data_IF_167707326217
#
_entry.id   IF_167707326217
#
_cell.length_a   1.000
_cell.length_b   1.000
_cell.length_c   1.000
_cell.angle_alpha   90.00
_cell.angle_beta   90.00
_cell.angle_gamma   90.00
#
_symmetry.space_group_name_H-M   'P 1'
#
loop_
_entity.id
_entity.type
_entity.pdbx_description
1 polymer ?
#
# COMPACT_ATOMS: atom_id res chain seq x y z
N UNK A 1 12.79 0.78 -7.81
CA UNK A 1 11.73 0.50 -6.86
C UNK A 1 11.09 -0.34 -7.84
N UNK A 2 10.26 -1.48 -6.83
CA UNK A 2 9.27 -2.31 -7.60
C UNK A 2 8.11 -1.98 -8.59
N UNK A 3 7.65 -0.79 -7.92
CA UNK A 3 6.64 -0.07 -8.87
C UNK A 3 6.69 1.09 -9.73
N UNK A 4 6.12 1.43 -10.66
CA UNK A 4 6.40 2.73 -11.35
C UNK A 4 4.78 3.12 -11.48
N UNK A 5 4.51 4.46 -11.34
CA UNK A 5 3.26 4.61 -11.65
C UNK A 5 3.34 5.45 -13.48
N UNK A 6 2.36 5.66 -14.18
CA UNK A 6 2.25 5.60 -15.51
C UNK A 6 2.14 7.22 -15.02
N UNK A 7 2.36 7.82 -16.24
CA UNK A 7 2.66 9.30 -16.32
C UNK A 7 1.02 10.12 -16.51
N UNK A 8 0.02 8.98 -16.99
CA UNK A 8 -1.18 9.50 -17.39
C UNK A 8 -1.92 9.73 -15.92
N UNK A 9 -1.22 9.11 -14.43
CA UNK A 9 -1.95 9.11 -13.68
C UNK A 9 -2.34 11.04 -12.87
N UNK A 10 -3.35 11.21 -12.80
CA UNK A 10 -3.93 12.59 -12.33
C UNK A 10 -3.12 12.55 -10.63
N UNK A 11 -3.16 14.00 -10.78
CA UNK A 11 -2.66 14.27 -9.48
C UNK A 11 -3.99 14.21 -8.39
N UNK A 12 -3.70 12.97 -6.98
CA UNK A 12 -4.52 12.40 -6.15
C UNK A 12 -5.30 13.79 -5.26
N UNK A 13 -4.70 15.14 -5.34
CA UNK A 13 -5.56 16.60 -4.71
C UNK A 13 -7.07 16.65 -5.71
N UNK A 14 -7.57 16.79 -4.39
CA UNK A 14 -9.40 17.20 -4.24
C UNK A 14 -9.50 15.76 -4.60
N UNK A 15 -9.45 14.75 -4.80
CA UNK A 15 -9.97 13.39 -5.15
C UNK A 15 -10.64 12.69 -4.11
N UNK A 16 -11.61 11.92 -4.18
CA UNK A 16 -12.23 11.03 -3.34
C UNK A 16 -11.82 9.71 -2.90
N UNK A 17 -12.19 9.08 -2.60
CA UNK A 17 -11.76 7.44 -2.58
C UNK A 17 -11.97 6.74 -3.82
N UNK A 18 -13.68 7.11 -4.74
CA UNK A 18 -13.64 6.25 -5.62
C UNK A 18 -12.73 7.16 -6.56
N UNK A 19 -12.45 7.73 -7.15
CA UNK A 19 -11.69 8.48 -7.75
C UNK A 19 -10.65 8.46 -7.73
N UNK A 20 -9.53 8.58 -6.76
CA UNK A 20 -8.76 7.66 -6.22
C UNK A 20 -8.39 6.35 -7.02
N UNK A 21 -9.22 5.61 -6.55
CA UNK A 21 -9.04 4.36 -7.30
C UNK A 21 -9.13 3.88 -8.53
N UNK A 22 -9.91 4.81 -9.25
CA UNK A 22 -10.54 5.25 -10.45
C UNK A 22 -9.20 5.80 -11.17
N UNK A 23 -8.36 6.53 -10.24
CA UNK A 23 -6.91 7.14 -11.30
C UNK A 23 -5.68 6.20 -11.45
N UNK A 24 -5.57 4.92 -9.86
CA UNK A 24 -4.84 4.33 -10.28
C UNK A 24 -5.00 3.30 -10.99
N UNK A 25 -6.24 2.68 -11.43
CA UNK A 25 -6.46 1.72 -12.37
C UNK A 25 -5.65 1.67 -13.90
N UNK A 26 -5.29 0.45 -13.38
CA UNK A 26 -4.28 -0.15 -14.79
C UNK A 26 -2.91 1.11 -14.56
N UNK A 27 -2.85 2.04 -14.19
CA UNK A 27 -2.11 2.55 -14.07
C UNK A 27 -0.72 2.68 -12.93
N UNK A 28 -1.19 1.50 -11.91
CA UNK A 28 0.42 1.22 -11.55
C UNK A 28 1.27 -0.02 -12.12
N UNK A 29 2.15 -0.50 -12.25
CA UNK A 29 3.50 -1.47 -13.12
C UNK A 29 3.79 -1.72 -12.29
N UNK A 30 4.57 -3.06 -12.64
CA UNK A 30 6.29 -3.70 -12.02
C UNK A 30 7.24 -3.17 -12.80
N UNK A 31 8.47 -2.78 -12.28
CA UNK A 31 9.60 -2.32 -12.58
C UNK A 31 10.08 -3.62 -12.35
N UNK A 32 10.71 -4.71 -13.32
CA UNK A 32 11.28 -5.91 -13.83
C UNK A 32 12.76 -5.82 -12.78
N UNK A 33 13.15 -4.58 -12.96
CA UNK A 33 14.37 -3.89 -12.17
C UNK A 33 14.47 -4.57 -10.56
N UNK A 34 13.51 -3.89 -9.99
CA UNK A 34 13.12 -3.62 -8.64
C UNK A 34 12.66 -4.74 -7.95
N UNK A 35 12.06 -5.80 -8.90
CA UNK A 35 11.84 -7.08 -8.00
C UNK A 35 12.41 -7.84 -7.60
N UNK A 36 12.31 -8.03 -6.34
CA UNK A 36 13.12 -9.09 -5.60
C UNK A 36 12.84 -10.38 -6.04
N UNK A 37 13.76 -11.77 -5.47
CA UNK A 37 13.87 -13.17 -6.02
C UNK A 37 12.27 -13.34 -5.52
N UNK A 38 12.19 -14.54 -6.25
CA UNK A 38 10.85 -15.47 -5.57
C UNK A 38 10.91 -15.58 -4.37
N UNK A 39 9.71 -15.60 -3.90
CA UNK A 39 9.79 -16.12 -2.01
C UNK A 39 10.27 -14.67 -1.23
N UNK A 40 10.74 -13.50 -1.77
CA UNK A 40 11.27 -12.77 -0.60
C UNK A 40 9.81 -11.68 -0.04
N UNK A 41 9.87 -11.46 1.08
CA UNK A 41 8.57 -10.53 1.62
C UNK A 41 8.42 -9.30 1.39
N UNK A 42 7.45 -8.79 0.70
CA UNK A 42 7.60 -7.45 0.42
C UNK A 42 6.89 -6.45 1.49
N UNK A 43 7.71 -5.81 1.75
CA UNK A 43 6.61 -4.38 2.23
C UNK A 43 5.89 -3.18 1.74
N UNK A 44 4.94 -2.72 1.73
CA UNK A 44 4.80 -1.70 0.81
C UNK A 44 5.35 -0.61 2.08
N UNK A 45 6.01 0.41 1.27
CA UNK A 45 6.15 1.79 1.97
C UNK A 45 5.32 2.88 1.80
N UNK A 46 5.07 3.30 2.38
CA UNK A 46 4.13 4.93 1.93
C UNK A 46 4.02 6.10 3.22
N UNK A 47 4.36 7.58 3.01
CA UNK A 47 4.62 8.43 3.55
C UNK A 47 3.15 8.95 4.49
N UNK A 48 2.38 8.80 3.59
CA UNK A 48 0.98 9.23 4.35
C UNK A 48 -0.37 8.19 3.60
N UNK A 49 -1.08 7.59 4.25
CA UNK A 49 -1.92 7.02 3.93
C UNK A 49 -3.42 7.66 4.45
N UNK A 50 -4.17 8.40 3.44
CA UNK A 50 -5.98 8.59 3.70
C UNK A 50 -6.86 7.68 3.41
N UNK A 51 -6.78 7.19 2.23
CA UNK A 51 -7.76 6.24 2.09
C UNK A 51 -7.34 4.66 1.81
N UNK A 52 -5.79 4.34 1.78
CA UNK A 52 -5.28 3.03 1.20
C UNK A 52 -5.82 2.48 0.12
N UNK A 53 -6.00 3.41 -0.69
CA UNK A 53 -6.46 3.24 -2.60
C UNK A 53 -5.16 3.12 -2.81
N UNK A 54 -4.02 4.15 -2.42
CA UNK A 54 -2.70 3.59 -3.18
C UNK A 54 -2.18 2.52 -3.02
N UNK A 55 -1.99 2.22 -1.98
CA UNK A 55 -1.66 0.78 -1.17
C UNK A 55 -2.19 -0.70 -1.37
N UNK A 56 -3.37 -0.55 -1.52
CA UNK A 56 -4.07 -1.60 -2.17
C UNK A 56 -4.13 -1.66 -3.81
N UNK A 57 -3.80 -0.86 -4.59
CA UNK A 57 -3.63 -0.79 -6.08
C UNK A 57 -2.37 -1.74 -6.18
N UNK A 58 -1.08 -0.98 -5.61
CA UNK A 58 0.11 -1.44 -5.26
C UNK A 58 0.21 -2.59 -5.38
N UNK A 59 -0.30 -3.37 -3.82
CA UNK A 59 -0.25 -4.73 -3.26
C UNK A 59 -1.05 -6.14 -4.24
N UNK A 60 -2.73 -4.81 -4.97
CA UNK A 60 -2.80 -5.92 -5.94
C UNK A 60 -2.17 -6.57 -7.24
N UNK A 61 -1.38 -4.95 -7.73
CA UNK A 61 -0.26 -5.31 -8.86
C UNK A 61 0.57 -6.45 -8.93
N UNK A 62 1.31 -6.16 -7.38
CA UNK A 62 2.54 -7.12 -6.82
C UNK A 62 1.83 -8.48 -6.90
N UNK A 63 1.03 -8.87 -6.21
CA UNK A 63 0.59 -9.97 -6.22
C UNK A 63 0.06 -10.85 -7.14
N UNK A 64 -0.36 -10.28 -7.84
CA UNK A 64 -0.66 -10.22 -9.53
C UNK A 64 0.44 -10.93 -9.97
N UNK A 65 1.28 -10.38 -9.81
CA UNK A 65 2.87 -10.64 -10.08
C UNK A 65 3.67 -11.99 -9.12
N UNK A 66 2.64 -11.93 -9.01
CA UNK A 66 3.18 -13.62 -8.05
C UNK A 66 4.41 -13.11 -6.36
N UNK A 67 4.44 -11.69 -6.38
CA UNK A 67 4.98 -11.38 -5.16
C UNK A 67 4.31 -11.46 -3.59
N UNK A 68 4.98 -11.86 -2.78
CA UNK A 68 4.26 -12.07 -1.35
C UNK A 68 4.28 -10.46 -0.73
N UNK A 69 3.30 -9.93 -0.89
CA UNK A 69 2.93 -8.61 -0.12
C UNK A 69 2.83 -8.85 1.37
N UNK A 70 3.73 -8.46 2.58
CA UNK A 70 3.73 -9.66 3.73
C UNK A 70 3.01 -8.14 5.00
N UNK A 71 3.47 -6.81 4.66
CA UNK A 71 3.11 -5.41 5.04
C UNK A 71 2.99 -4.32 4.55
N UNK A 72 1.99 -3.19 4.75
CA UNK A 72 2.79 -1.84 4.60
C UNK A 72 2.97 -0.84 5.87
N UNK A 73 3.50 -0.11 5.37
CA UNK A 73 4.01 0.38 6.67
C UNK A 73 3.96 2.20 6.16
N UNK A 74 3.30 2.78 6.88
CA UNK A 74 3.16 4.47 6.61
C UNK A 74 3.74 5.72 7.83
N UNK A 75 4.44 6.57 7.20
CA UNK A 75 4.51 7.36 8.28
C UNK A 75 3.27 7.95 8.88
N UNK A 76 2.27 8.19 8.59
CA UNK A 76 1.05 9.43 8.93
C UNK A 76 -0.16 8.24 8.33
N UNK A 77 -1.15 8.36 9.40
CA UNK A 77 -2.65 8.46 9.05
C UNK A 77 -3.66 9.31 9.10
N UNK A 78 -4.07 9.82 7.69
CA UNK A 78 -5.00 10.68 8.06
C UNK A 78 -6.44 10.61 7.96
N UNK A 79 -6.52 9.22 8.12
CA UNK A 79 -7.90 8.95 8.52
C UNK A 79 -8.18 8.07 9.79
N UNK A 80 -9.76 8.75 10.01
CA UNK A 80 -10.20 8.16 11.90
C UNK A 80 -10.45 6.87 11.50
N UNK A 81 -10.18 5.59 10.64
CA UNK A 81 -11.05 4.27 10.69
C UNK A 81 -10.08 3.77 9.60
N UNK A 82 -8.37 3.34 10.06
CA UNK A 82 -8.03 2.21 9.30
C UNK A 82 -8.06 1.31 9.78
N UNK A 83 -9.41 0.95 9.46
CA UNK A 83 -9.85 -1.08 9.46
C UNK A 83 -8.67 -2.02 8.43
N UNK A 84 -7.92 -2.25 9.43
CA UNK A 84 -7.05 -3.44 8.82
C UNK A 84 -7.70 -4.39 7.79
N UNK A 85 -7.35 -4.08 6.23
CA UNK A 85 -7.66 -5.12 5.23
C UNK A 85 -7.48 -5.97 5.33
N UNK A 86 -8.41 -7.30 6.26
CA UNK A 86 -7.42 -8.28 6.57
C UNK A 86 -7.12 -8.95 5.05
N UNK A 87 -6.05 -8.97 4.32
CA UNK A 87 -5.51 -9.77 2.98
C UNK A 87 -5.69 -11.18 3.95
N UNK A 88 -6.34 -12.01 3.61
CA UNK A 88 -6.20 -13.50 4.62
C UNK A 88 -4.97 -14.24 3.85
N UNK A 89 -4.02 -14.40 4.34
CA UNK A 89 -2.67 -15.49 3.69
C UNK A 89 -2.94 -16.53 3.66
N UNK A 90 -2.80 -17.53 2.58
CA UNK A 90 -2.73 -18.96 2.98
C UNK A 90 -2.66 -19.61 3.65
N UNK A 91 -1.61 -19.15 4.63
CA UNK A 91 -0.51 -19.86 5.43
C UNK A 91 0.08 -19.14 6.29
N UNK A 92 -0.33 -17.85 7.24
CA UNK A 92 0.18 -17.50 8.63
C UNK A 92 -0.66 -17.46 9.42
N UNK A 93 -0.19 -18.17 10.83
CA UNK A 93 -0.74 -18.23 12.77
C UNK A 93 -0.49 -16.37 12.57
N UNK A 94 -1.42 -16.19 13.82
CA UNK A 94 -2.13 -14.61 13.88
C UNK A 94 -0.99 -13.97 13.37
N UNK A 95 -1.09 -12.94 12.99
CA UNK A 95 -0.37 -11.76 13.08
C UNK A 95 -0.75 -11.00 14.12
N UNK A 96 0.24 -9.96 14.73
CA UNK A 96 0.16 -9.52 15.89
C UNK A 96 0.45 -7.74 15.68
N UNK A 97 -0.53 -6.67 15.89
CA UNK A 97 -0.65 -5.48 15.88
C UNK A 97 0.91 -4.94 16.30
N UNK A 98 1.34 -4.34 15.84
CA UNK A 98 2.94 -3.50 16.16
C UNK A 98 2.65 -2.26 16.00
N UNK A 99 2.38 -1.45 16.95
CA UNK A 99 2.34 0.17 17.48
C UNK A 99 1.55 1.12 16.88
N UNK A 100 0.91 1.65 17.55
CA UNK A 100 0.37 2.90 16.50
C UNK A 100 1.87 4.03 17.51
N UNK A 101 2.32 4.50 16.53
CA UNK A 101 3.59 5.66 16.85
C UNK A 101 2.73 7.19 17.37
N UNK A 102 2.70 6.64 18.24
CA UNK A 102 2.09 8.01 19.18
C UNK A 102 3.37 8.93 18.85
N UNK A 103 2.31 9.81 17.97
CA UNK A 103 3.78 11.61 17.58
C UNK A 103 3.15 12.19 18.75
N UNK A 104 4.15 12.61 19.36
CA UNK A 104 4.38 13.82 20.51
C UNK A 104 3.12 14.47 21.40
N UNK A 105 2.73 14.66 22.16
CA UNK A 105 1.63 15.80 22.87
C UNK A 105 2.37 17.07 22.65
N UNK A 106 1.62 18.16 21.99
CA UNK A 106 1.99 19.67 22.05
C UNK A 106 1.68 19.53 23.41
N UNK A 107 2.41 21.04 23.72
CA UNK A 107 3.04 21.70 25.59
C UNK A 107 1.40 22.09 25.12
#
# INVERSE_FOLDING_TARGET
PALRLSPRARDAVGLDRAARVANLRGRVHVDPRGVPDPGTPVVLLDDVVTTGATLDACARVLTAHGLDVTAALTLTAASRTFGGARVKPRNLSPTRVVGELKTGGRR
#
